data_IF_816917404725
#
_entry.id   IF_816917404725
#
_cell.length_a   1.000
_cell.length_b   1.000
_cell.length_c   1.000
_cell.angle_alpha   90.00
_cell.angle_beta   90.00
_cell.angle_gamma   90.00
#
_symmetry.space_group_name_H-M   'P 1'
#
loop_
_entity.id
_entity.type
_entity.pdbx_description
1 polymer ?
#
# COMPACT_ATOMS: atom_id res chain seq x y z
N UNK A 1 3.17 -23.33 -3.27
CA UNK A 1 2.14 -22.69 -1.98
C UNK A 1 1.63 -21.71 -2.08
N UNK A 2 0.69 -21.40 -2.91
CA UNK A 2 0.22 -20.35 -3.77
C UNK A 2 -1.52 -20.59 -4.35
N UNK A 3 -2.30 -19.33 -4.10
CA UNK A 3 -3.65 -19.53 -4.30
C UNK A 3 -4.13 -20.70 -4.00
N UNK A 4 -4.43 -21.99 -4.11
CA UNK A 4 -5.32 -22.62 -4.24
C UNK A 4 -5.41 -23.16 -2.49
N UNK A 5 -4.55 -23.26 -1.97
CA UNK A 5 -4.61 -23.21 -0.55
C UNK A 5 -5.11 -22.15 0.37
N UNK A 6 -5.11 -21.11 -0.30
CA UNK A 6 -5.87 -19.26 0.46
C UNK A 6 -7.28 -19.51 0.19
N UNK A 7 -7.46 -19.87 -1.35
CA UNK A 7 -8.74 -19.81 -1.59
C UNK A 7 -9.76 -20.79 -0.55
N UNK A 8 -9.34 -22.43 -0.48
CA UNK A 8 -9.87 -23.10 0.20
C UNK A 8 -10.32 -22.85 1.86
N UNK A 9 -8.90 -22.22 2.52
CA UNK A 9 -9.17 -21.13 3.76
C UNK A 9 -10.29 -20.09 3.39
N UNK A 10 -10.44 -19.49 3.07
CA UNK A 10 -11.25 -18.09 2.61
C UNK A 10 -12.20 -18.79 2.63
N UNK A 11 -12.97 -19.54 1.97
CA UNK A 11 -13.99 -20.17 1.43
C UNK A 11 -14.51 -21.19 2.88
N UNK A 12 -14.03 -21.21 3.49
CA UNK A 12 -13.96 -22.19 4.63
C UNK A 12 -14.23 -20.98 6.09
N UNK A 13 -14.41 -20.32 5.86
CA UNK A 13 -14.42 -19.26 7.21
C UNK A 13 -15.53 -18.12 6.69
N UNK A 14 -15.52 -17.66 5.54
CA UNK A 14 -16.50 -16.69 5.19
C UNK A 14 -18.01 -17.35 4.13
N UNK A 15 -18.06 -18.81 4.25
CA UNK A 15 -18.77 -19.54 3.49
C UNK A 15 -19.04 -19.91 2.41
N UNK A 16 -19.34 -21.02 1.56
CA UNK A 16 -18.92 -21.73 0.55
C UNK A 16 -19.71 -20.13 -0.85
N UNK A 17 -18.76 -20.39 -1.71
CA UNK A 17 -18.88 -19.22 -3.24
C UNK A 17 -18.46 -20.31 -3.98
N UNK A 18 -18.09 -19.64 -5.27
CA UNK A 18 -17.91 -20.44 -6.71
C UNK A 18 -17.02 -19.14 -6.98
N UNK A 19 -16.25 -19.46 -7.70
CA UNK A 19 -15.03 -18.77 -8.29
C UNK A 19 -14.73 -17.39 -8.36
N UNK A 20 -16.13 -17.08 -9.35
CA UNK A 20 -16.66 -15.41 -9.46
C UNK A 20 -16.27 -14.99 -8.15
N UNK A 21 -17.59 -15.23 -6.94
CA UNK A 21 -17.67 -14.60 -6.21
C UNK A 21 -16.79 -14.87 -5.24
N UNK A 22 -15.56 -15.48 -5.21
CA UNK A 22 -13.84 -15.40 -4.70
C UNK A 22 -13.14 -14.63 -5.15
N UNK A 23 -13.53 -14.31 -6.52
CA UNK A 23 -12.62 -13.36 -7.19
C UNK A 23 -13.11 -11.63 -7.03
N UNK A 24 -14.43 -12.02 -6.88
CA UNK A 24 -15.45 -10.80 -6.57
C UNK A 24 -15.22 -10.08 -4.73
N UNK A 25 -14.51 -10.40 -4.00
CA UNK A 25 -14.31 -10.06 -3.06
C UNK A 25 -13.27 -8.85 -2.42
N UNK A 26 -14.18 -8.00 -2.27
CA UNK A 26 -13.84 -6.64 -1.74
C UNK A 26 -12.81 -6.14 -0.72
N UNK A 27 -11.41 -5.91 -1.17
CA UNK A 27 -10.98 -5.80 -0.53
C UNK A 27 -11.52 -4.11 0.30
N UNK A 28 -11.67 -4.86 2.01
CA UNK A 28 -12.60 -3.64 2.22
C UNK A 28 -11.26 -2.54 3.21
N UNK A 29 -10.08 -2.88 3.68
CA UNK A 29 -8.70 -2.34 3.79
C UNK A 29 -8.03 -3.33 3.72
N UNK A 30 -6.68 -2.49 3.38
CA UNK A 30 -5.16 -3.22 3.27
C UNK A 30 -4.10 -2.43 4.42
N UNK A 31 -3.90 -3.11 5.51
CA UNK A 31 -3.07 -2.45 5.97
C UNK A 31 -1.16 -3.06 5.68
N UNK A 32 -0.60 -1.93 5.35
CA UNK A 32 0.97 -2.48 5.53
C UNK A 32 1.46 -2.10 6.13
N UNK A 33 3.06 -3.27 6.64
CA UNK A 33 4.07 -3.12 7.49
C UNK A 33 5.14 -2.76 6.77
N UNK A 34 5.91 -2.03 6.89
CA UNK A 34 6.77 -1.87 6.01
C UNK A 34 8.32 -2.11 6.81
N UNK A 35 9.63 -2.59 7.06
CA UNK A 35 10.45 -2.61 7.62
C UNK A 35 12.02 -2.09 7.20
N UNK A 36 12.65 -1.78 7.35
CA UNK A 36 14.36 -1.55 6.48
C UNK A 36 14.95 -2.75 7.04
N UNK A 37 15.40 -3.68 6.19
CA UNK A 37 16.62 -4.77 6.94
C UNK A 37 18.04 -3.78 6.92
N UNK A 38 18.58 -2.93 6.17
CA UNK A 38 19.61 -2.23 6.32
C UNK A 38 19.45 -1.35 8.24
N UNK A 39 20.90 -1.67 8.14
CA UNK A 39 21.03 -0.62 9.56
C UNK A 39 22.57 0.25 9.82
N UNK A 40 22.02 1.33 10.27
CA UNK A 40 20.62 2.41 9.93
C UNK A 40 20.24 2.27 8.70
N UNK A 41 19.29 2.69 8.47
CA UNK A 41 18.61 3.02 7.22
C UNK A 41 19.04 3.83 6.79
N UNK A 42 20.04 4.14 5.88
CA UNK A 42 20.92 5.21 4.84
C UNK A 42 20.14 5.59 3.40
N UNK A 43 19.41 4.98 2.91
CA UNK A 43 19.41 5.50 1.75
C UNK A 43 17.78 5.14 1.58
N UNK A 44 16.68 5.78 0.17
CA UNK A 44 16.13 5.59 0.05
C UNK A 44 14.54 5.62 1.15
N UNK A 45 14.38 6.23 2.32
CA UNK A 45 13.60 6.10 3.11
C UNK A 45 11.78 5.94 2.45
N UNK A 46 11.56 5.03 3.26
CA UNK A 46 9.72 4.85 2.67
C UNK A 46 9.26 6.56 3.45
N UNK A 47 8.58 7.40 2.37
CA UNK A 47 7.98 8.40 2.61
C UNK A 47 6.60 8.32 2.45
N UNK A 48 5.83 8.45 3.60
CA UNK A 48 4.46 8.83 3.59
C UNK A 48 3.34 9.80 3.80
N UNK A 49 2.56 10.13 2.87
CA UNK A 49 1.77 11.09 2.93
C UNK A 49 0.83 11.64 4.17
N UNK A 50 0.47 12.44 4.90
CA UNK A 50 0.06 12.99 6.08
C UNK A 50 -1.45 13.38 5.35
N UNK A 51 -2.46 12.11 5.62
CA UNK A 51 -3.43 12.63 4.55
C UNK A 51 -4.45 13.80 5.24
N UNK A 52 -4.22 15.01 6.17
CA UNK A 52 -4.63 15.72 6.46
C UNK A 52 -4.17 16.88 5.30
N UNK A 53 -2.76 16.77 4.91
CA UNK A 53 -2.64 17.56 3.72
C UNK A 53 -2.67 17.47 3.03
N UNK A 54 -3.48 16.37 2.03
CA UNK A 54 -4.05 15.54 1.56
C UNK A 54 -5.78 16.06 1.04
N UNK A 55 -5.40 16.74 -0.04
CA UNK A 55 -6.23 17.55 -0.95
C UNK A 55 -7.11 16.13 -2.33
N UNK A 56 -8.34 16.15 -2.10
CA UNK A 56 -9.20 15.42 -3.30
C UNK A 56 -8.83 15.87 -4.87
N UNK A 57 -8.75 17.22 -4.86
CA UNK A 57 -8.34 17.57 -5.92
C UNK A 57 -6.96 17.17 -6.26
N UNK A 58 -6.48 16.73 -5.43
CA UNK A 58 -4.93 16.60 -5.98
C UNK A 58 -4.60 14.52 -6.48
N UNK A 59 -5.93 14.24 -5.94
CA UNK A 59 -5.55 12.93 -5.95
C UNK A 59 -6.58 12.41 -8.05
N UNK A 60 -5.61 11.70 -8.94
CA UNK A 60 -6.15 11.73 -10.21
C UNK A 60 -6.31 9.88 -10.26
N UNK A 61 -7.23 9.63 -11.00
CA UNK A 61 -7.53 8.09 -11.73
C UNK A 61 -6.65 8.09 -13.00
N UNK A 62 -5.88 7.05 -13.44
CA UNK A 62 -5.10 6.73 -14.03
C UNK A 62 -4.70 5.09 -14.29
N UNK A 63 -4.67 4.65 -15.50
CA UNK A 63 -4.51 3.37 -15.47
C UNK A 63 -3.05 3.01 -15.79
N UNK A 64 -3.11 2.40 -15.09
CA UNK A 64 -1.77 1.58 -14.42
C UNK A 64 -1.22 0.30 -15.42
N UNK A 65 -0.18 0.04 -15.96
CA UNK A 65 0.30 -0.95 -16.80
C UNK A 65 1.24 -2.52 -15.89
N UNK A 66 0.65 -3.48 -15.76
CA UNK A 66 1.22 -4.87 -15.45
C UNK A 66 2.34 -4.83 -16.47
N UNK A 67 3.52 -5.64 -16.03
CA UNK A 67 4.27 -6.40 -16.80
C UNK A 67 3.95 -7.08 -18.23
N UNK A 68 2.57 -7.36 -18.20
CA UNK A 68 2.11 -8.60 -19.36
C UNK A 68 1.58 -7.52 -19.98
N UNK A 69 1.33 -5.97 -19.70
CA UNK A 69 0.39 -5.06 -20.48
C UNK A 69 -1.07 -5.40 -20.06
N UNK A 70 -1.05 -5.77 -19.57
CA UNK A 70 -2.62 -5.59 -18.40
C UNK A 70 -2.97 -4.90 -18.13
N UNK A 71 -3.71 -3.62 -18.45
CA UNK A 71 -4.36 -2.24 -17.60
C UNK A 71 -5.14 -2.51 -16.66
N UNK A 72 -5.07 -1.76 -15.43
CA UNK A 72 -6.07 -1.49 -14.23
C UNK A 72 -5.83 0.08 -13.95
N UNK A 73 -7.17 -0.15 -12.91
CA UNK A 73 -7.52 1.25 -12.78
C UNK A 73 -6.12 1.60 -11.60
N UNK A 74 -5.77 2.65 -11.45
CA UNK A 74 -4.76 2.83 -10.17
C UNK A 74 -5.49 4.76 -9.64
N UNK A 75 -4.60 5.40 -8.76
CA UNK A 75 -4.75 6.63 -8.19
C UNK A 75 -3.23 6.88 -7.82
N UNK A 76 -2.76 8.37 -8.66
CA UNK A 76 -1.89 9.12 -8.32
C UNK A 76 -2.39 9.86 -7.63
N UNK A 77 -0.92 10.98 -7.10
CA UNK A 77 -1.11 12.31 -6.42
C UNK A 77 -0.52 13.48 -7.22
N UNK A 78 -1.13 14.36 -7.65
CA UNK A 78 -0.13 15.27 -8.07
C UNK A 78 0.74 16.57 -7.06
N UNK A 79 1.43 16.72 -7.42
CA UNK A 79 2.20 17.74 -6.61
C UNK A 79 1.37 18.51 -5.85
N UNK A 80 1.22 19.12 -4.42
CA UNK A 80 0.78 20.88 -4.14
C UNK A 80 1.96 21.27 -2.84
N UNK A 81 2.34 21.89 -2.78
CA UNK A 81 3.32 22.86 -2.34
C UNK A 81 2.57 23.02 -0.40
N UNK A 82 1.36 22.46 -0.23
CA UNK A 82 0.98 22.14 0.71
C UNK A 82 0.87 20.86 1.48
N UNK A 83 1.09 19.48 0.54
CA UNK A 83 1.43 18.58 0.68
C UNK A 83 2.51 17.93 1.67
N UNK A 84 2.12 17.40 2.69
CA UNK A 84 3.29 17.21 3.94
C UNK A 84 3.89 15.46 3.79
N UNK A 85 5.36 15.12 3.69
CA UNK A 85 5.48 13.74 3.38
C UNK A 85 6.54 13.86 4.48
N UNK A 86 6.33 12.58 5.49
CA UNK A 86 6.58 12.23 6.84
C UNK A 86 7.77 11.38 6.50
N UNK A 87 8.81 11.11 6.46
CA UNK A 87 9.57 10.30 6.74
C UNK A 87 10.57 9.78 8.30
N UNK A 88 10.75 8.92 8.23
CA UNK A 88 11.65 8.42 9.37
C UNK A 88 13.16 8.37 9.30
N UNK A 89 13.65 9.01 9.38
CA UNK A 89 15.39 8.71 9.19
C UNK A 89 15.92 7.70 10.05
N UNK A 90 17.02 6.95 9.99
CA UNK A 90 17.43 6.42 10.66
C UNK A 90 17.44 4.83 11.73
N UNK A 91 16.06 4.72 11.01
CA UNK A 91 15.54 3.28 11.14
C UNK A 91 16.52 2.58 11.54
N UNK A 92 16.24 1.58 12.88
CA UNK A 92 16.89 0.66 13.05
C UNK A 92 16.18 -0.72 13.14
N UNK A 93 16.84 -2.02 13.17
CA UNK A 93 16.21 -3.36 13.28
C UNK A 93 15.03 -3.02 14.48
N UNK A 94 13.74 -4.07 13.90
CA UNK A 94 12.49 -4.02 14.42
C UNK A 94 11.61 -2.71 14.56
N UNK A 95 12.02 -1.50 13.97
CA UNK A 95 11.21 -0.18 13.95
C UNK A 95 10.56 -0.76 12.30
N UNK A 96 9.14 -0.17 12.25
CA UNK A 96 8.26 -0.73 11.15
C UNK A 96 7.40 0.35 11.09
N UNK A 97 7.23 1.06 9.58
CA UNK A 97 6.00 1.96 9.77
C UNK A 97 4.66 1.17 9.19
N UNK A 98 3.58 0.91 10.04
CA UNK A 98 2.32 0.64 9.95
C UNK A 98 1.04 1.91 9.56
N UNK A 99 0.65 1.31 8.02
CA UNK A 99 0.13 2.14 7.36
C UNK A 99 -1.17 1.60 6.67
N UNK A 100 -2.26 2.15 6.15
CA UNK A 100 -3.56 2.01 5.84
C UNK A 100 -3.14 2.13 4.01
N UNK A 101 -2.87 1.23 3.08
CA UNK A 101 -2.15 1.30 2.05
C UNK A 101 -3.00 1.83 0.77
N UNK A 102 -4.43 1.20 0.96
CA UNK A 102 -5.54 1.79 -0.11
C UNK A 102 -5.98 3.25 0.19
N UNK A 103 -4.94 4.00 1.66
CA UNK A 103 -5.49 5.78 2.08
C UNK A 103 -4.39 6.29 1.92
N UNK A 104 -3.46 6.03 2.09
CA UNK A 104 -2.05 6.97 2.38
C UNK A 104 -0.93 6.52 0.89
N UNK A 105 -1.19 7.57 0.29
CA UNK A 105 0.33 7.60 -0.38
C UNK A 105 1.55 7.28 0.19
N UNK A 106 2.33 6.93 -0.50
CA UNK A 106 3.91 6.57 -0.01
C UNK A 106 4.23 6.52 -1.56
N UNK A 107 5.74 6.44 -1.32
CA UNK A 107 6.69 5.81 -2.06
C UNK A 107 8.12 6.16 -1.31
N UNK A 108 9.20 5.59 -1.70
CA UNK A 108 10.78 5.37 -2.00
C UNK A 108 10.88 6.99 -2.30
N UNK A 109 11.60 8.13 -1.17
CA UNK A 109 12.43 9.09 -1.94
C UNK A 109 13.76 9.19 -2.01
N UNK A 110 14.12 9.99 -2.49
CA UNK A 110 16.11 10.32 -2.60
C UNK A 110 16.45 11.12 -1.63
N UNK A 111 16.82 11.31 -0.33
CA UNK A 111 16.88 11.95 0.41
C UNK A 111 18.53 13.15 -0.03
N UNK A 112 18.97 14.38 -0.15
CA UNK A 112 19.58 15.28 -0.76
C UNK A 112 20.59 14.66 0.43
N UNK A 113 21.10 14.10 1.10
CA UNK A 113 22.21 13.82 2.17
C UNK A 113 22.22 12.15 2.21
N UNK A 114 21.42 11.36 1.43
CA UNK A 114 21.66 10.09 1.39
C UNK A 114 22.57 9.48 1.29
N UNK A 115 22.75 7.99 1.57
CA UNK A 115 24.01 7.36 0.94
C UNK A 115 23.40 6.54 -0.49
N UNK A 116 24.31 6.19 -1.66
CA UNK A 116 24.21 5.67 -2.54
C UNK A 116 23.98 4.16 -2.58
N UNK A 117 23.85 4.07 -1.73
CA UNK A 117 23.62 1.96 -1.51
C UNK A 117 21.95 1.63 -1.94
N UNK A 118 21.89 0.17 -2.22
CA UNK A 118 21.02 -0.37 -2.77
C UNK A 118 20.23 -0.15 -1.21
N UNK A 119 18.77 0.13 -0.90
CA UNK A 119 17.91 -0.46 0.13
C UNK A 119 17.28 -2.15 -0.24
N UNK A 120 17.48 -2.66 0.95
CA UNK A 120 16.95 -3.71 1.22
C UNK A 120 15.83 -3.55 2.13
N UNK A 121 14.59 -3.63 2.02
CA UNK A 121 13.38 -3.72 2.93
C UNK A 121 12.13 -5.09 2.77
N UNK A 122 11.59 -5.66 3.68
CA UNK A 122 10.42 -6.20 4.13
C UNK A 122 9.01 -5.50 3.82
N UNK A 123 7.99 -6.03 2.89
CA UNK A 123 7.06 -5.77 3.35
C UNK A 123 5.55 -7.21 3.48
N UNK A 124 5.23 -6.80 4.44
CA UNK A 124 3.91 -7.56 4.77
C UNK A 124 2.59 -7.24 4.65
N UNK A 125 1.63 -7.25 4.11
CA UNK A 125 0.13 -6.83 3.85
C UNK A 125 -0.71 -7.70 4.44
N UNK A 126 -1.67 -6.78 5.07
CA UNK A 126 -2.89 -7.74 5.40
C UNK A 126 -4.23 -7.13 5.12
N UNK A 127 -4.90 -8.10 4.44
CA UNK A 127 -5.77 -8.03 3.34
C UNK A 127 -7.35 -8.41 4.24
N UNK A 128 -8.31 -7.25 4.57
CA UNK A 128 -9.81 -7.47 4.81
C UNK A 128 -10.04 -7.60 3.87
N UNK A 129 -10.82 -8.62 4.06
CA UNK A 129 -12.05 -9.48 3.12
C UNK A 129 -13.60 -9.24 3.28
N UNK A 130 -14.31 -8.64 2.46
CA UNK A 130 -15.37 -8.87 2.92
C UNK A 130 -16.62 -9.22 1.60
N UNK A 131 -17.50 -9.91 2.15
CA UNK A 131 -18.53 -10.41 1.08
C UNK A 131 -19.56 -9.03 0.28
N UNK A 132 -19.28 -8.23 0.81
CA UNK A 132 -19.87 -6.57 0.67
C UNK A 132 -19.18 -6.06 0.64
N UNK A 133 -19.20 -5.38 -0.98
CA UNK A 133 -17.99 -3.95 -1.27
C UNK A 133 -18.46 -3.04 0.18
N UNK A 134 -17.51 -2.17 0.73
CA UNK A 134 -17.97 -1.19 1.64
C UNK A 134 -18.40 -0.04 1.27
N UNK A 135 -19.54 0.27 1.84
CA UNK A 135 -19.80 1.68 1.66
C UNK A 135 -18.80 2.35 1.20
N UNK A 136 -18.84 3.46 0.31
CA UNK A 136 -17.96 4.17 -0.54
C UNK A 136 -18.34 5.48 0.36
N UNK A 137 -17.63 5.13 1.37
CA UNK A 137 -17.58 6.39 2.13
C UNK A 137 -17.23 7.35 1.27
N UNK A 138 -17.76 8.52 0.92
CA UNK A 138 -17.55 9.27 -0.27
C UNK A 138 -16.29 10.72 0.73
N UNK A 139 -15.13 10.19 1.71
CA UNK A 139 -14.70 11.07 2.37
C UNK A 139 -12.99 10.41 1.85
N UNK A 140 -12.89 10.76 1.23
CA UNK A 140 -11.44 11.67 1.49
C UNK A 140 -11.64 13.22 1.46
#
# INVERSE_FOLDING_TARGET
RGHGEWKDKVVKKLGPMDDKSYEDLAVAKMLNIWMPLDQPLKSEPLAIMDLQSLRNSDVHPYMAARANGKQFPSQGVLHHDSQQWIVKKDMTFGEGIIFDSCRTPHTAVTLPEQDIEPRHSVECRILFLSKTQPEKNSTL
#
